data_IF_521382120227
#
_entry.id   IF_521382120227
#
_cell.length_a   1.000
_cell.length_b   1.000
_cell.length_c   1.000
_cell.angle_alpha   90.00
_cell.angle_beta   90.00
_cell.angle_gamma   90.00
#
_symmetry.space_group_name_H-M   'P 1'
#
loop_
_entity.id
_entity.type
_entity.pdbx_description
1 polymer ?
#
# COMPACT_ATOMS: atom_id res chain seq x y z
N UNK A 1 16.47 -16.26 -19.27
CA UNK A 1 16.94 -15.05 -18.97
C UNK A 1 15.84 -14.45 -18.29
N UNK A 2 16.01 -13.58 -17.18
CA UNK A 2 14.48 -13.18 -15.95
C UNK A 2 14.49 -12.01 -16.62
N UNK A 3 13.03 -12.26 -17.10
CA UNK A 3 12.61 -10.76 -17.35
C UNK A 3 12.13 -9.53 -16.64
N UNK A 4 12.84 -8.50 -16.66
CA UNK A 4 12.48 -6.81 -15.18
C UNK A 4 11.59 -5.96 -16.49
N UNK A 5 10.28 -5.72 -15.74
CA UNK A 5 9.63 -4.92 -15.95
C UNK A 5 10.28 -3.66 -16.67
N UNK A 6 9.70 -2.54 -17.72
CA UNK A 6 10.11 -1.75 -17.65
C UNK A 6 10.13 -0.71 -16.66
N UNK A 7 8.67 -0.29 -16.00
CA UNK A 7 8.12 0.58 -14.71
C UNK A 7 9.14 -0.05 -13.72
N UNK A 8 9.50 -1.11 -12.93
CA UNK A 8 10.49 -1.39 -12.06
C UNK A 8 11.95 -0.90 -12.27
N UNK A 9 12.45 -1.25 -14.06
CA UNK A 9 13.87 -0.68 -14.12
C UNK A 9 13.83 1.35 -14.26
N UNK A 10 12.64 2.22 -14.60
CA UNK A 10 12.42 3.62 -14.75
C UNK A 10 12.07 3.48 -13.13
N UNK A 11 11.59 2.93 -12.05
CA UNK A 11 11.36 3.28 -10.63
C UNK A 11 12.95 2.62 -9.98
N UNK A 12 13.51 2.64 -10.50
CA UNK A 12 14.92 2.87 -10.07
C UNK A 12 16.11 3.72 -10.40
N UNK A 13 15.53 4.41 -11.41
CA UNK A 13 16.48 5.89 -11.69
C UNK A 13 16.52 6.83 -10.89
N UNK A 14 17.82 7.31 -10.76
CA UNK A 14 17.59 8.21 -9.77
C UNK A 14 18.08 7.61 -8.27
N UNK A 15 18.24 6.80 -7.96
CA UNK A 15 18.94 6.18 -6.58
C UNK A 15 20.00 4.88 -7.04
N UNK A 16 21.06 5.14 -6.53
CA UNK A 16 22.15 4.51 -6.80
C UNK A 16 22.37 3.05 -6.03
N UNK A 17 21.81 2.84 -4.95
CA UNK A 17 21.05 2.09 -4.33
C UNK A 17 20.05 1.40 -4.89
N UNK A 18 18.92 1.11 -5.21
CA UNK A 18 17.86 1.09 -6.51
C UNK A 18 17.98 0.30 -7.44
N UNK A 19 19.46 1.03 -8.31
CA UNK A 19 19.90 0.84 -9.16
C UNK A 19 20.73 -0.84 -9.30
N UNK A 20 21.60 -0.76 -7.84
CA UNK A 20 22.23 -1.70 -7.75
C UNK A 20 21.71 -3.12 -7.30
N UNK A 21 20.53 -2.86 -6.43
CA UNK A 21 19.80 -3.92 -5.91
C UNK A 21 18.80 -4.09 -7.69
N UNK A 22 18.57 -3.76 -8.70
CA UNK A 22 17.79 -3.72 -9.87
C UNK A 22 18.92 -4.67 -10.61
N UNK A 23 20.59 -4.16 -11.22
CA UNK A 23 21.60 -4.78 -11.49
C UNK A 23 21.66 -6.36 -10.75
N UNK A 24 21.53 -6.39 -9.33
CA UNK A 24 21.89 -7.81 -8.85
C UNK A 24 20.58 -8.64 -9.34
N UNK A 25 19.31 -8.14 -9.28
CA UNK A 25 18.03 -9.30 -9.40
C UNK A 25 18.21 -10.54 -10.25
N UNK A 26 18.77 -10.78 -11.36
CA UNK A 26 19.40 -11.36 -11.96
C UNK A 26 19.95 -12.81 -11.16
N UNK A 27 20.98 -12.63 -10.28
CA UNK A 27 21.47 -13.21 -9.64
C UNK A 27 21.07 -13.60 -8.74
N UNK A 28 20.34 -12.67 -7.58
CA UNK A 28 19.52 -13.15 -6.41
C UNK A 28 18.48 -14.12 -6.74
N UNK A 29 17.72 -13.79 -8.07
CA UNK A 29 16.22 -15.15 -8.43
C UNK A 29 16.91 -16.25 -8.45
N UNK A 30 17.86 -16.44 -8.99
CA UNK A 30 18.48 -17.85 -9.02
C UNK A 30 18.90 -18.37 -7.66
N UNK A 31 19.22 -17.82 -6.80
CA UNK A 31 20.07 -18.09 -5.71
C UNK A 31 18.34 -18.47 -5.06
N UNK A 32 17.70 -17.87 -5.20
CA UNK A 32 16.08 -17.74 -4.03
C UNK A 32 15.43 -19.04 -5.24
N UNK A 33 15.63 -19.26 -6.21
CA UNK A 33 15.38 -20.66 -7.03
C UNK A 33 15.69 -21.94 -6.65
N UNK A 34 16.83 -21.42 -6.31
CA UNK A 34 18.13 -23.09 -5.84
C UNK A 34 17.59 -23.26 -4.18
N UNK A 35 17.37 -22.33 -3.33
CA UNK A 35 17.15 -22.12 -1.70
C UNK A 35 15.95 -23.05 -1.72
N UNK A 36 14.83 -22.11 -2.01
CA UNK A 36 13.85 -22.38 -1.72
C UNK A 36 13.22 -23.31 -2.75
N UNK A 37 13.92 -24.20 -3.91
CA UNK A 37 13.60 -25.47 -4.92
C UNK A 37 12.10 -24.74 -5.65
N UNK A 38 12.75 -23.72 -6.39
CA UNK A 38 10.97 -23.27 -7.24
C UNK A 38 11.57 -23.13 -8.56
N UNK A 39 10.74 -23.38 -9.26
CA UNK A 39 10.93 -22.91 -10.93
C UNK A 39 9.93 -21.85 -11.34
N UNK A 40 10.71 -20.52 -12.05
CA UNK A 40 9.93 -19.37 -12.55
C UNK A 40 9.09 -20.22 -13.45
N UNK A 41 7.56 -19.78 -13.88
CA UNK A 41 6.65 -19.34 -14.61
C UNK A 41 6.57 -18.44 -15.33
N UNK A 42 6.12 -17.45 -14.33
CA UNK A 42 5.90 -15.97 -15.27
C UNK A 42 6.38 -14.96 -14.72
N UNK A 43 6.29 -13.70 -15.02
CA UNK A 43 6.88 -12.71 -14.65
C UNK A 43 5.62 -11.42 -14.29
N UNK A 44 5.13 -10.83 -13.30
CA UNK A 44 4.28 -10.10 -13.46
C UNK A 44 4.36 -8.89 -13.97
N UNK A 45 4.16 -7.95 -15.12
CA UNK A 45 4.79 -6.44 -16.10
C UNK A 45 3.36 -5.65 -15.56
N UNK A 46 2.29 -5.85 -15.06
CA UNK A 46 1.05 -5.33 -14.69
C UNK A 46 1.63 -3.96 -14.48
N UNK A 47 0.88 -2.42 -14.60
CA UNK A 47 0.86 -1.38 -14.52
C UNK A 47 0.79 -0.92 -12.31
N UNK A 48 0.55 -2.02 -12.33
CA UNK A 48 0.75 -1.89 -10.71
C UNK A 48 1.92 -2.00 -9.93
N UNK A 49 3.11 -2.89 -10.57
CA UNK A 49 3.51 -3.30 -10.42
C UNK A 49 5.19 -2.59 -10.24
N UNK A 50 5.28 -1.42 -9.49
CA UNK A 50 6.59 -0.60 -9.63
C UNK A 50 7.41 -0.54 -8.09
N UNK A 51 7.13 -1.11 -7.59
CA UNK A 51 8.42 -1.20 -6.19
C UNK A 51 8.53 -2.64 -5.85
N UNK A 52 8.43 -3.94 -6.71
CA UNK A 52 8.84 -4.64 -6.45
C UNK A 52 9.08 -5.99 -7.59
N UNK A 53 9.82 -7.03 -7.93
CA UNK A 53 9.50 -7.81 -9.21
C UNK A 53 8.81 -8.67 -8.06
N UNK A 54 8.11 -9.32 -8.96
CA UNK A 54 6.70 -10.30 -9.05
C UNK A 54 6.91 -11.02 -9.28
N UNK A 55 6.81 -12.67 -9.30
CA UNK A 55 6.81 -13.71 -10.15
C UNK A 55 6.24 -14.88 -9.63
N UNK A 56 5.05 -15.47 -10.52
CA UNK A 56 4.37 -16.99 -10.31
C UNK A 56 5.41 -17.67 -10.18
N UNK A 57 5.77 -18.75 -9.77
CA UNK A 57 6.82 -20.29 -9.83
C UNK A 57 5.95 -21.33 -9.04
N UNK A 58 6.18 -22.61 -9.78
CA UNK A 58 5.86 -23.65 -8.77
C UNK A 58 6.70 -24.36 -8.22
N UNK A 59 6.48 -24.87 -6.85
CA UNK A 59 7.16 -25.38 -6.17
C UNK A 59 7.47 -26.87 -6.30
N UNK A 60 8.09 -27.65 -5.59
CA UNK A 60 8.71 -29.22 -6.16
C UNK A 60 7.63 -29.77 -6.09
N UNK A 61 6.35 -29.93 -5.30
CA UNK A 61 5.22 -30.82 -4.67
C UNK A 61 4.16 -30.21 -6.06
N UNK A 62 4.43 -29.59 -7.33
CA UNK A 62 3.21 -28.87 -8.36
C UNK A 62 2.69 -27.53 -7.76
N UNK A 63 2.81 -27.20 -6.29
CA UNK A 63 1.80 -25.82 -5.92
C UNK A 63 2.90 -24.83 -6.57
N UNK A 64 1.34 -23.49 -6.66
CA UNK A 64 2.28 -22.63 -7.14
C UNK A 64 2.48 -21.45 -6.12
N UNK A 65 3.39 -20.68 -5.73
CA UNK A 65 3.53 -19.85 -5.19
C UNK A 65 3.81 -18.26 -5.69
N UNK A 66 4.10 -17.13 -5.06
CA UNK A 66 4.66 -16.25 -5.84
C UNK A 66 5.82 -15.80 -4.64
N UNK A 67 6.71 -15.59 -6.16
CA UNK A 67 7.92 -15.03 -5.16
C UNK A 67 8.31 -13.71 -5.64
N UNK A 68 8.28 -12.85 -4.72
CA UNK A 68 8.70 -11.56 -4.53
C UNK A 68 9.99 -11.07 -3.93
N UNK A 69 10.72 -9.82 -4.78
CA UNK A 69 11.78 -9.38 -4.30
C UNK A 69 11.34 -7.90 -3.89
N UNK A 70 11.18 -7.10 -2.75
CA UNK A 70 10.90 -5.79 -2.88
C UNK A 70 12.08 -4.81 -2.99
N UNK A 71 11.91 -3.84 -3.59
CA UNK A 71 12.66 -2.91 -4.03
C UNK A 71 13.01 -1.59 -2.84
N UNK A 72 14.18 -1.68 -2.73
CA UNK A 72 14.61 -0.64 -1.52
C UNK A 72 13.87 0.71 -1.57
N UNK A 73 12.91 0.62 -0.53
CA UNK A 73 12.19 1.92 -0.27
C UNK A 73 11.64 2.12 0.93
N UNK A 74 11.40 3.52 1.51
CA UNK A 74 10.76 3.53 2.85
C UNK A 74 9.46 2.69 3.25
N UNK A 75 8.40 2.82 2.52
CA UNK A 75 7.25 2.30 2.46
C UNK A 75 7.19 0.99 2.63
N UNK A 76 7.87 0.10 1.74
CA UNK A 76 7.62 -1.45 1.52
C UNK A 76 9.02 -2.06 2.91
N UNK A 77 9.56 -1.14 3.66
CA UNK A 77 9.87 -1.85 4.70
C UNK A 77 10.34 -2.75 5.59
N UNK A 78 8.60 -2.96 5.90
CA UNK A 78 8.30 -4.03 7.04
C UNK A 78 7.08 -4.82 6.08
N UNK A 79 7.08 -4.97 5.11
CA UNK A 79 6.00 -5.52 4.40
C UNK A 79 6.08 -7.22 4.84
N UNK A 80 7.05 -7.50 5.07
CA UNK A 80 7.53 -8.99 5.56
C UNK A 80 7.16 -9.38 7.25
N UNK A 81 7.68 -8.13 8.25
CA UNK A 81 7.11 -7.96 9.17
C UNK A 81 5.57 -8.12 9.46
N UNK A 82 4.83 -7.37 8.77
CA UNK A 82 3.28 -6.81 8.46
C UNK A 82 2.39 -8.46 8.21
N UNK A 83 3.04 -9.25 7.06
CA UNK A 83 2.33 -9.89 6.57
C UNK A 83 2.52 -11.46 7.80
N UNK A 84 3.65 -11.31 8.39
CA UNK A 84 3.78 -12.15 9.46
C UNK A 84 3.08 -11.95 10.96
N UNK A 85 2.93 -10.54 10.85
CA UNK A 85 2.05 -10.20 12.41
C UNK A 85 0.85 -10.42 11.79
N UNK A 86 0.15 -10.29 10.45
CA UNK A 86 -1.20 -10.68 10.27
C UNK A 86 -1.48 -12.08 10.19
N UNK A 87 -0.35 -12.54 9.52
CA UNK A 87 -0.09 -14.84 9.55
C UNK A 87 -1.15 -14.94 8.80
N UNK A 88 -1.44 -14.08 7.83
CA UNK A 88 -2.86 -14.66 6.68
C UNK A 88 -4.27 -14.84 7.61
N UNK A 89 -4.36 -13.74 8.22
CA UNK A 89 -5.28 -13.16 8.68
C UNK A 89 -5.47 -11.69 7.98
N UNK A 90 -6.17 -11.04 7.10
CA UNK A 90 -6.67 -11.96 6.01
C UNK A 90 -5.68 -11.74 4.65
N UNK A 91 -4.71 -11.18 4.89
CA UNK A 91 -3.38 -11.01 3.86
C UNK A 91 -3.35 -12.76 3.75
N UNK A 92 -2.26 -12.54 2.32
CA UNK A 92 -1.67 -13.47 1.85
C UNK A 92 -0.59 -14.58 2.96
N UNK A 93 -0.09 -15.86 3.02
CA UNK A 93 0.42 -16.31 3.83
C UNK A 93 2.01 -16.27 3.17
N UNK A 94 3.19 -15.59 4.58
CA UNK A 94 4.36 -15.88 3.65
C UNK A 94 4.53 -17.48 3.93
N UNK A 95 5.13 -18.20 2.80
CA UNK A 95 5.74 -19.45 3.00
C UNK A 95 6.74 -19.79 3.22
N UNK A 96 7.69 -18.63 2.88
CA UNK A 96 9.49 -18.93 3.11
C UNK A 96 9.96 -17.48 2.91
N UNK A 97 10.99 -16.78 3.62
CA UNK A 97 11.32 -15.70 3.37
C UNK A 97 12.83 -15.51 3.94
N UNK A 98 14.00 -14.44 3.24
CA UNK A 98 14.88 -13.76 3.27
C UNK A 98 14.66 -12.45 3.15
N UNK A 99 14.96 -11.83 4.76
CA UNK A 99 15.04 -10.56 5.32
C UNK A 99 16.23 -9.74 4.12
N UNK A 100 17.19 -10.33 4.71
CA UNK A 100 18.73 -9.49 4.08
C UNK A 100 18.34 -9.13 2.21
N UNK A 101 17.76 -9.93 2.06
CA UNK A 101 17.47 -9.94 -0.01
C UNK A 101 16.04 -9.12 -0.30
N UNK A 102 15.26 -8.97 1.04
CA UNK A 102 13.93 -8.45 0.98
C UNK A 102 12.83 -9.12 0.14
N UNK A 103 13.20 -10.61 0.04
CA UNK A 103 12.34 -11.82 -0.65
C UNK A 103 11.72 -12.45 0.31
N UNK A 104 10.35 -12.62 -0.56
CA UNK A 104 9.55 -13.16 0.27
C UNK A 104 8.69 -14.52 -1.04
N UNK A 105 8.63 -16.10 -0.40
CA UNK A 105 7.83 -16.48 -1.12
C UNK A 105 6.25 -16.64 -0.45
N UNK A 106 5.53 -16.19 -1.29
CA UNK A 106 4.00 -16.34 -0.89
C UNK A 106 3.45 -17.12 -1.10
N UNK A 107 1.98 -16.94 -0.63
CA UNK A 107 0.54 -17.95 -0.92
C UNK A 107 0.05 -16.95 -2.33
N UNK A 108 -0.14 -18.22 -2.74
CA UNK A 108 -0.69 -18.06 -4.21
C UNK A 108 -2.13 -17.59 -4.24
N UNK A 109 -2.92 -16.70 -4.89
CA UNK A 109 -4.28 -16.46 -4.76
C UNK A 109 -4.77 -16.82 -6.06
N UNK A 110 -5.80 -18.20 -5.88
CA UNK A 110 -6.46 -18.62 -6.57
C UNK A 110 -8.04 -18.60 -6.72
N UNK A 111 -8.77 -17.66 -7.75
CA UNK A 111 -8.50 -17.50 -9.17
C UNK A 111 -7.22 -15.67 -9.39
N UNK A 112 -7.43 -15.44 -8.69
CA UNK A 112 -6.60 -14.33 -8.32
C UNK A 112 -7.05 -13.28 -9.20
N UNK A 113 -8.56 -13.11 -9.25
CA UNK A 113 -9.15 -11.81 -9.64
C UNK A 113 -9.14 -10.36 -8.58
N UNK A 114 -9.07 -9.51 -9.31
CA UNK A 114 -8.40 -8.63 -8.23
C UNK A 114 -10.29 -7.78 -8.34
N UNK A 115 -10.55 -7.47 -6.95
CA UNK A 115 -11.72 -7.06 -5.83
C UNK A 115 -11.80 -5.83 -7.09
N UNK A 116 -11.03 -4.94 -7.93
CA UNK A 116 -11.54 -3.83 -8.45
C UNK A 116 -12.61 -4.17 -9.75
N UNK A 117 -12.61 -5.31 -9.92
CA UNK A 117 -13.54 -6.27 -11.05
C UNK A 117 -15.20 -6.22 -10.55
N UNK A 118 -15.30 -5.60 -9.38
CA UNK A 118 -16.75 -5.50 -8.61
C UNK A 118 -16.67 -4.18 -8.52
N UNK A 119 -18.19 -4.06 -8.53
CA UNK A 119 -18.77 -2.37 -9.02
C UNK A 119 -18.33 -1.75 -7.78
N UNK A 120 -17.80 -0.64 -7.28
CA UNK A 120 -17.45 0.04 -6.58
C UNK A 120 -17.84 0.02 -5.09
N UNK A 121 -19.45 0.03 -5.27
CA UNK A 121 -20.17 -0.04 -3.83
C UNK A 121 -19.95 -1.57 -3.25
N UNK A 122 -19.65 -2.32 -3.83
CA UNK A 122 -19.51 -3.90 -3.55
C UNK A 122 -17.84 -3.33 -2.66
N UNK A 123 -17.03 -3.15 -3.54
CA UNK A 123 -15.82 -2.74 -2.96
C UNK A 123 -15.50 -1.95 -1.62
N UNK A 124 -16.65 -1.39 -1.59
CA UNK A 124 -16.70 -0.61 0.06
C UNK A 124 -16.80 -1.98 0.95
N UNK A 125 -17.80 -2.61 1.06
CA UNK A 125 -18.19 -3.68 1.93
C UNK A 125 -16.95 -4.55 2.11
N UNK A 126 -16.29 -5.30 0.99
CA UNK A 126 -15.34 -5.77 0.86
C UNK A 126 -14.41 -5.13 1.76
N UNK A 127 -13.76 -4.08 1.50
CA UNK A 127 -12.71 -3.71 2.31
C UNK A 127 -12.90 -3.01 3.38
N UNK A 128 -14.11 -2.36 3.67
CA UNK A 128 -14.44 -2.50 4.90
C UNK A 128 -13.82 -3.51 6.03
N UNK A 129 -14.61 -4.54 5.50
CA UNK A 129 -14.49 -5.50 6.34
C UNK A 129 -13.38 -6.36 6.48
N UNK A 130 -12.18 -6.23 5.29
CA UNK A 130 -10.91 -6.44 5.05
C UNK A 130 -9.85 -5.88 6.21
N UNK A 131 -10.30 -4.25 6.49
CA UNK A 131 -9.75 -3.31 7.57
C UNK A 131 -10.11 -4.09 8.96
N UNK A 132 -10.97 -3.70 9.22
CA UNK A 132 -11.43 -4.24 10.23
C UNK A 132 -10.73 -5.46 10.98
N UNK A 133 -10.47 -6.35 10.12
CA UNK A 133 -9.76 -7.17 10.56
C UNK A 133 -8.07 -7.03 10.71
N UNK A 134 -8.31 -6.25 9.50
CA UNK A 134 -6.11 -5.84 9.55
C UNK A 134 -6.04 -4.84 10.87
N UNK A 135 -6.86 -3.90 11.28
CA UNK A 135 -7.10 -3.35 12.72
C UNK A 135 -6.74 -3.67 13.79
N UNK A 136 -5.21 -4.34 13.90
CA UNK A 136 -4.98 -4.57 15.24
C UNK A 136 -3.38 -4.16 15.66
N UNK A 137 -3.54 -4.19 17.86
CA UNK A 137 -2.63 -3.76 18.21
C UNK A 137 -1.09 -4.39 17.59
N UNK A 138 0.05 -3.98 17.27
CA UNK A 138 1.00 -5.37 17.52
C UNK A 138 1.56 -5.20 18.75
N UNK A 139 1.95 -6.18 19.40
CA UNK A 139 2.88 -6.29 21.00
C UNK A 139 4.06 -5.10 21.15
N UNK A 140 4.25 -4.82 22.15
CA UNK A 140 5.15 -3.74 22.40
C UNK A 140 6.41 -4.74 23.18
N UNK A 141 7.86 -4.45 22.64
CA UNK A 141 8.24 -4.16 21.55
C UNK A 141 8.03 -4.31 20.21
N UNK A 142 7.88 -3.85 18.98
CA UNK A 142 7.36 -3.86 17.69
C UNK A 142 8.36 -3.01 16.98
N UNK A 143 8.46 -3.50 15.31
CA UNK A 143 9.64 -2.84 14.59
C UNK A 143 8.74 -2.16 13.57
N UNK A 144 7.52 -1.83 13.82
CA UNK A 144 6.87 -0.80 13.11
C UNK A 144 6.65 0.45 13.19
N UNK A 145 7.30 1.58 12.22
CA UNK A 145 7.70 2.95 12.30
C UNK A 145 6.07 3.42 12.57
N UNK A 146 5.80 4.31 13.52
CA UNK A 146 4.63 5.08 13.36
C UNK A 146 4.39 6.10 12.11
N UNK A 147 2.90 5.92 11.56
CA UNK A 147 2.34 7.23 10.79
C UNK A 147 2.84 8.12 10.48
N UNK A 148 3.23 9.17 11.76
CA UNK A 148 4.08 10.18 11.62
C UNK A 148 5.49 10.37 10.93
N UNK A 149 6.37 9.08 10.93
CA UNK A 149 7.37 9.14 10.31
C UNK A 149 7.02 9.27 8.86
N UNK A 150 6.60 9.14 8.24
CA UNK A 150 5.54 8.77 6.78
C UNK A 150 5.06 10.14 6.72
N UNK A 151 4.43 10.71 7.65
CA UNK A 151 3.71 12.07 7.07
C UNK A 151 4.80 12.69 7.23
N UNK A 152 5.97 12.76 8.17
CA UNK A 152 6.48 13.79 8.06
C UNK A 152 7.48 13.70 7.26
N UNK A 153 7.94 12.74 6.29
CA UNK A 153 8.87 12.88 5.04
C UNK A 153 7.94 13.11 3.52
N UNK A 154 6.50 13.05 3.83
CA UNK A 154 5.91 13.56 2.71
C UNK A 154 5.88 15.24 2.94
N UNK A 155 5.69 15.69 4.42
CA UNK A 155 5.59 16.95 4.45
C UNK A 155 7.29 17.65 3.95
N UNK A 156 8.18 16.97 4.37
CA UNK A 156 9.40 17.76 3.66
C UNK A 156 9.46 17.70 1.92
N UNK A 157 8.95 16.77 1.13
CA UNK A 157 9.13 16.30 0.04
C UNK A 157 8.04 17.48 -0.82
N UNK A 158 6.56 17.57 0.49
CA UNK A 158 6.20 18.83 -0.24
C UNK A 158 6.43 20.38 0.15
N UNK A 159 7.71 20.94 1.07
CA UNK A 159 8.01 21.57 1.11
C UNK A 159 8.85 22.07 0.57
N UNK A 160 9.91 20.93 -0.14
CA UNK A 160 10.81 21.10 -1.09
C UNK A 160 10.60 21.68 -2.13
N UNK A 161 8.80 21.45 -2.69
CA UNK A 161 8.13 22.15 -3.51
C UNK A 161 7.60 22.97 -3.68
N UNK A 162 7.88 24.26 -2.33
CA UNK A 162 7.16 24.66 -2.31
C UNK A 162 6.42 25.88 -3.11
N UNK A 163 7.51 26.19 -4.56
CA UNK A 163 7.71 27.38 -5.33
C UNK A 163 7.05 26.97 -6.67
N UNK A 164 6.35 25.84 -5.93
CA UNK A 164 5.44 25.31 -7.28
C UNK A 164 3.97 24.79 -6.67
N UNK A 165 3.68 25.30 -5.22
CA UNK A 165 2.35 25.76 -4.59
C UNK A 165 1.33 26.15 -5.67
N UNK A 166 0.32 25.54 -6.31
CA UNK A 166 -0.68 26.09 -6.80
C UNK A 166 -1.89 26.95 -5.94
N UNK A 167 -2.01 26.58 -4.70
CA UNK A 167 -2.48 27.10 -3.84
C UNK A 167 -2.06 26.78 -2.16
N UNK A 168 -1.41 28.17 -2.14
CA UNK A 168 -0.36 27.86 -1.06
C UNK A 168 -0.97 27.46 0.87
N UNK A 169 -2.31 28.05 1.02
CA UNK A 169 -2.96 28.15 1.85
C UNK A 169 -3.50 27.16 2.25
N UNK A 170 -4.00 26.22 1.22
CA UNK A 170 -5.02 25.04 1.01
C UNK A 170 -3.75 24.33 1.17
N UNK A 171 -2.51 24.02 1.01
CA UNK A 171 -1.16 23.01 0.91
C UNK A 171 -0.89 23.53 2.42
N UNK A 172 -0.56 24.63 3.18
CA UNK A 172 -0.05 24.17 4.16
C UNK A 172 -0.87 24.32 5.27
N UNK A 173 -2.25 24.19 5.58
CA UNK A 173 -3.18 23.69 6.19
C UNK A 173 -3.32 22.12 6.17
N UNK A 174 -3.35 21.35 4.87
CA UNK A 174 -2.88 19.77 4.61
C UNK A 174 -1.91 19.82 5.70
N UNK A 175 -0.37 20.22 5.23
CA UNK A 175 0.84 20.29 6.10
C UNK A 175 0.73 20.15 7.68
N UNK A 176 -0.16 21.18 8.12
CA UNK A 176 -0.48 21.49 9.40
C UNK A 176 -1.27 20.10 10.30
N UNK A 177 -2.57 19.33 8.77
CA UNK A 177 -3.13 18.47 9.69
C UNK A 177 -2.55 17.12 9.57
N UNK A 178 -1.50 16.86 9.09
CA UNK A 178 -0.48 15.90 8.87
C UNK A 178 0.22 15.74 10.21
N UNK A 179 0.80 17.15 10.86
CA UNK A 179 1.33 16.79 12.07
C UNK A 179 -0.12 16.61 13.31
N UNK A 180 -0.84 17.43 12.65
CA UNK A 180 -1.91 17.18 13.65
C UNK A 180 -2.58 15.50 13.88
N UNK A 181 -2.47 14.98 12.88
CA UNK A 181 -3.61 14.13 12.44
C UNK A 181 -2.97 12.72 12.74
N UNK A 182 -1.84 12.80 13.03
CA UNK A 182 -0.31 11.79 12.58
C UNK A 182 0.53 11.55 14.00
N UNK A 183 -0.24 12.61 15.41
CA UNK A 183 0.02 12.09 15.73
C UNK A 183 -0.35 10.54 17.52
N UNK A 184 0.56 10.38 17.50
CA UNK A 184 0.57 8.80 18.38
C UNK A 184 -0.69 8.99 19.36
N UNK A 185 -1.40 8.06 19.57
CA UNK A 185 -3.10 7.91 20.27
C UNK A 185 -2.67 6.17 21.22
N UNK A 186 -3.21 6.00 21.97
CA UNK A 186 -3.27 4.67 22.41
C UNK A 186 -4.90 3.86 21.86
N UNK A 187 -4.77 4.75 20.71
CA UNK A 187 -5.90 3.69 19.84
C UNK A 187 -4.96 3.49 18.37
N UNK A 188 -3.88 3.97 18.49
CA UNK A 188 -3.08 3.44 16.95
C UNK A 188 -2.92 1.68 17.09
N UNK A 189 -3.30 1.45 15.74
CA UNK A 189 -3.05 -0.15 15.28
C UNK A 189 -2.42 0.45 14.10
N UNK A 190 -2.42 -1.04 13.92
CA UNK A 190 -1.11 -1.50 12.52
C UNK A 190 -1.94 -1.35 11.05
N UNK A 191 -1.34 -0.24 10.75
CA UNK A 191 -2.58 0.09 9.28
C UNK A 191 -1.78 -0.89 8.06
N UNK A 192 -2.65 -1.04 6.88
CA UNK A 192 -2.13 -1.43 5.87
C UNK A 192 -1.18 -0.51 4.76
N UNK A 193 -2.11 1.03 5.24
CA UNK A 193 -1.54 2.03 4.45
C UNK A 193 -1.85 2.09 2.50
N UNK A 194 -1.65 0.90 2.25
CA UNK A 194 -1.91 0.98 0.93
C UNK A 194 -2.95 0.03 0.69
N UNK A 195 -4.19 -0.34 1.37
CA UNK A 195 -5.24 -0.98 0.74
C UNK A 195 -6.17 -0.51 -0.06
N UNK A 196 -6.36 -1.08 -1.38
CA UNK A 196 -7.35 -0.76 -2.71
C UNK A 196 -7.52 -2.22 -2.71
N UNK A 197 -8.73 -1.76 -3.51
CA UNK A 197 -9.43 -2.85 -4.44
C UNK A 197 -8.65 -3.55 -5.71
N UNK A 198 -7.62 -3.00 -5.98
CA UNK A 198 -6.10 -3.81 -6.34
C UNK A 198 -5.38 -4.51 -5.59
N UNK A 199 -5.22 -4.12 -4.58
CA UNK A 199 -4.36 -4.82 -3.65
C UNK A 199 -5.04 -6.26 -2.56
N UNK A 200 -6.54 -6.25 -3.51
CA UNK A 200 -7.55 -7.51 -3.20
C UNK A 200 -7.77 -8.02 -3.97
N UNK A 201 -7.24 -9.54 -3.41
CA UNK A 201 -7.50 -10.63 -4.88
C UNK A 201 -8.12 -12.19 -4.29
N UNK A 202 -9.07 -12.38 -5.66
CA UNK A 202 -10.11 -13.23 -5.03
C UNK A 202 -9.11 -15.20 -4.70
N UNK A 203 -9.56 -16.00 -3.59
CA UNK A 203 -8.20 -16.68 -3.40
C UNK A 203 -9.15 -18.25 -2.70
N UNK A 204 -8.50 -19.10 -2.61
CA UNK A 204 -9.40 -20.50 -2.25
C UNK A 204 -9.81 -20.62 -0.89
N UNK A 205 -8.78 -20.19 -0.20
CA UNK A 205 -8.70 -20.25 1.23
C UNK A 205 -9.88 -19.44 1.88
N UNK A 206 -9.56 -18.11 1.24
CA UNK A 206 -10.74 -16.82 1.90
C UNK A 206 -11.29 -16.43 0.70
N UNK A 207 -12.17 -16.06 0.40
CA UNK A 207 -13.14 -15.18 -0.52
C UNK A 207 -12.15 -14.11 -1.25
N UNK A 208 -11.46 -12.94 -0.14
CA UNK A 208 -10.76 -12.49 -0.91
C UNK A 208 -9.06 -11.84 0.48
N UNK A 209 -8.53 -12.33 -0.29
CA UNK A 209 -7.19 -11.92 0.04
C UNK A 209 -6.59 -10.58 0.08
N UNK A 210 -5.93 -9.71 1.44
CA UNK A 210 -4.69 -8.60 0.92
C UNK A 210 -3.51 -8.88 0.42
N UNK A 211 -3.30 -8.78 -0.27
CA UNK A 211 -2.01 -8.75 -1.04
C UNK A 211 -0.75 -6.74 -0.70
N UNK A 212 0.49 -6.92 -0.63
CA UNK A 212 1.33 -5.98 -1.00
C UNK A 212 0.73 -4.41 0.02
N UNK A 213 0.87 -4.93 1.33
CA UNK A 213 0.60 -4.03 2.20
C UNK A 213 2.08 -3.06 3.00
N UNK A 214 1.52 -1.92 3.03
CA UNK A 214 2.74 -0.82 3.73
C UNK A 214 2.75 -0.51 4.72
N UNK A 215 2.97 -1.68 6.26
CA UNK A 215 3.09 -1.43 7.69
C UNK A 215 3.19 -0.09 8.07
N UNK A 216 2.29 0.47 8.94
CA UNK A 216 2.60 1.57 9.78
C UNK A 216 2.20 1.88 11.03
N UNK A 217 2.01 2.19 12.55
CA UNK A 217 1.04 2.01 13.34
C UNK A 217 0.47 3.87 13.57
N UNK A 218 -0.51 3.76 13.42
CA UNK A 218 -1.10 4.80 13.55
C UNK A 218 -2.69 4.94 13.58
N UNK A 219 -3.40 6.64 12.92
CA UNK A 219 -5.04 6.19 13.02
C UNK A 219 -5.47 5.86 11.95
N UNK A 220 -6.23 4.33 12.01
CA UNK A 220 -7.50 4.00 11.16
C UNK A 220 -8.23 4.82 10.15
N UNK A 221 -8.49 6.00 10.27
CA UNK A 221 -8.95 6.64 9.52
C UNK A 221 -8.46 7.56 8.21
N UNK A 222 -6.72 7.03 8.59
CA UNK A 222 -5.81 7.25 7.50
C UNK A 222 -5.90 6.05 6.26
N UNK A 223 -6.52 4.76 6.87
CA UNK A 223 -6.15 3.51 5.71
C UNK A 223 -7.66 3.72 5.20
N UNK A 224 -8.48 4.19 5.98
CA UNK A 224 -9.72 4.29 5.33
C UNK A 224 -9.81 5.37 3.87
N UNK A 225 -8.66 6.21 4.17
CA UNK A 225 -8.47 7.05 2.78
C UNK A 225 -7.74 6.39 1.63
N UNK A 226 -7.08 5.30 1.72
CA UNK A 226 -6.52 4.88 0.62
C UNK A 226 -7.45 4.35 -0.60
N UNK A 227 -8.55 3.40 0.41
CA UNK A 227 -9.59 2.73 -1.06
C UNK A 227 -10.47 3.95 -1.67
N UNK A 228 -10.36 5.12 -0.75
CA UNK A 228 -11.57 6.01 -1.43
C UNK A 228 -10.78 7.11 -2.07
N UNK A 229 -9.42 7.42 -2.04
CA UNK A 229 -8.85 7.88 -3.38
C UNK A 229 -8.64 6.94 -4.71
N UNK A 230 -9.27 5.59 -4.16
CA UNK A 230 -9.51 4.87 -5.94
C UNK A 230 -10.93 4.64 -5.99
N UNK A 231 -11.71 5.75 -5.71
CA UNK A 231 -13.03 5.85 -6.53
C UNK A 231 -13.15 7.36 -6.92
N UNK A 232 -12.54 7.42 -7.31
CA UNK A 232 -12.21 8.59 -8.03
C UNK A 232 -13.41 9.30 -9.05
N UNK A 233 -14.30 9.18 -9.26
CA UNK A 233 -15.18 9.22 -9.54
C UNK A 233 -16.51 10.11 -8.69
N UNK A 234 -16.24 9.15 -8.14
CA UNK A 234 -17.57 9.14 -6.88
C UNK A 234 -16.95 10.28 -5.83
N UNK A 235 -15.57 10.54 -5.70
CA UNK A 235 -14.98 11.08 -4.47
C UNK A 235 -15.22 12.88 -5.17
N UNK A 236 -15.39 13.11 -6.50
CA UNK A 236 -15.49 14.33 -7.53
C UNK A 236 -16.39 14.66 -7.32
N UNK A 237 -17.78 13.79 -7.14
CA UNK A 237 -19.02 13.75 -7.81
C UNK A 237 -19.64 13.81 -6.76
N UNK A 238 -19.76 13.58 -5.54
CA UNK A 238 -20.58 13.83 -4.03
C UNK A 238 -19.15 13.09 -2.80
N UNK A 239 -18.28 14.18 -2.41
CA UNK A 239 -17.46 13.40 -1.44
C UNK A 239 -17.63 13.11 -0.63
N UNK A 240 -18.64 14.00 0.28
CA UNK A 240 -19.49 14.12 1.37
C UNK A 240 -19.65 12.71 1.85
N UNK A 241 -20.96 12.45 0.76
CA UNK A 241 -21.77 11.23 0.61
C UNK A 241 -20.98 10.00 0.58
N UNK A 242 -19.97 9.86 -0.29
CA UNK A 242 -18.62 9.04 -0.38
C UNK A 242 -18.19 8.37 0.91
N UNK A 243 -17.51 9.46 1.17
CA UNK A 243 -16.89 9.47 2.69
C UNK A 243 -17.85 8.86 3.89
N UNK A 244 -18.77 9.61 4.04
CA UNK A 244 -19.81 9.46 4.81
C UNK A 244 -20.52 7.64 4.99
N UNK A 245 -20.81 7.39 3.80
CA UNK A 245 -21.17 6.01 3.64
C UNK A 245 -20.13 4.71 4.12
N UNK A 246 -18.64 5.66 3.34
CA UNK A 246 -17.21 4.48 3.79
C UNK A 246 -17.12 4.44 5.54
N UNK A 247 -17.44 5.59 6.42
CA UNK A 247 -16.94 5.83 7.23
C UNK A 247 -18.12 4.98 8.74
N UNK A 248 -18.96 5.01 7.44
CA UNK A 248 -20.01 4.12 8.72
C UNK A 248 -20.07 2.23 8.57
N UNK A 249 -19.99 1.99 6.98
CA UNK A 249 -18.99 0.74 7.36
C UNK A 249 -17.25 0.63 7.56
N UNK A 250 -16.96 1.23 8.36
CA UNK A 250 -15.69 0.82 9.42
C UNK A 250 -15.73 1.52 10.27
N UNK A 251 -16.77 1.98 10.49
CA UNK A 251 -17.29 2.75 12.30
C UNK A 251 -15.95 3.41 12.42
N UNK A 252 -15.98 4.61 12.10
CA UNK A 252 -15.11 5.51 12.25
C UNK A 252 -15.40 7.11 12.05
N UNK A 253 -15.71 7.75 13.16
CA UNK A 253 -15.64 9.19 12.74
C UNK A 253 -16.15 9.60 11.68
N UNK A 254 -17.08 10.26 10.95
CA UNK A 254 -16.64 10.61 9.65
C UNK A 254 -15.90 12.27 8.96
N UNK A 255 -15.95 13.05 10.35
CA UNK A 255 -15.07 13.59 10.40
C UNK A 255 -13.50 13.56 10.25
N UNK A 256 -12.81 12.50 11.10
CA UNK A 256 -11.94 12.19 11.37
C UNK A 256 -11.01 11.90 9.70
N UNK A 257 -12.38 10.84 8.93
CA UNK A 257 -11.96 10.35 7.51
C UNK A 257 -11.85 11.41 6.84
N UNK A 258 -12.69 12.87 6.89
CA UNK A 258 -12.68 13.58 5.93
C UNK A 258 -11.25 14.43 6.57
N UNK A 259 -11.43 14.77 7.42
CA UNK A 259 -9.83 15.42 7.71
C UNK A 259 -8.70 14.91 7.11
N UNK A 260 -8.39 13.55 7.22
CA UNK A 260 -7.41 12.46 6.52
C UNK A 260 -7.74 13.06 5.17
N UNK A 261 -8.94 12.49 4.62
CA UNK A 261 -8.81 12.72 2.52
C UNK A 261 -8.18 14.49 2.73
N UNK A 262 -8.80 15.37 3.34
CA UNK A 262 -8.53 16.77 2.87
C UNK A 262 -7.16 16.78 2.84
N UNK A 263 -6.32 16.59 3.84
CA UNK A 263 -4.69 16.51 4.15
C UNK A 263 -3.91 15.88 3.63
N UNK A 264 -4.31 14.40 2.90
CA UNK A 264 -3.81 13.82 2.11
C UNK A 264 -3.93 14.79 0.69
N UNK A 265 -5.03 15.03 -0.20
CA UNK A 265 -4.90 15.93 -1.28
C UNK A 265 -4.89 16.74 -1.32
N UNK A 266 -4.71 18.07 -0.03
CA UNK A 266 -4.19 18.57 -0.24
C UNK A 266 -2.10 18.70 0.14
N UNK A 267 -1.73 17.87 0.56
CA UNK A 267 -0.42 17.64 1.16
C UNK A 267 0.20 16.86 0.71
N UNK A 268 -0.29 15.78 0.39
CA UNK A 268 0.49 14.55 0.10
C UNK A 268 1.42 15.23 -1.34
N UNK A 269 2.79 14.09 -1.28
CA UNK A 269 4.17 14.83 -2.24
C UNK A 269 3.33 13.99 -3.74
N UNK A 270 3.50 15.01 -4.74
CA UNK A 270 3.37 14.35 -6.09
C UNK A 270 4.20 15.43 -6.86
N UNK A 271 4.95 14.35 -8.29
CA UNK A 271 5.74 15.08 -9.12
C UNK A 271 4.73 16.27 -10.19
N UNK A 272 3.14 16.18 -10.36
CA UNK A 272 2.50 17.43 -10.77
C UNK A 272 1.30 17.33 -9.56
N UNK A 273 0.91 18.49 -9.58
CA UNK A 273 0.13 19.50 -8.61
C UNK A 273 -1.16 19.20 -10.18
N UNK A 274 -1.82 17.82 -9.90
CA UNK A 274 -2.65 17.45 -10.90
C UNK A 274 -4.93 18.46 -10.03
N UNK A 275 -5.36 18.37 -11.30
CA UNK A 275 -6.79 19.11 -10.71
C UNK A 275 -7.97 18.36 -10.24
N UNK A 276 -7.56 17.41 -10.17
CA UNK A 276 -8.67 16.44 -9.33
C UNK A 276 -7.95 16.61 -7.62
N UNK A 277 -6.76 16.27 -7.37
CA UNK A 277 -6.84 16.39 -5.86
C UNK A 277 -6.74 17.77 -5.80
N UNK A 278 -6.67 19.13 -6.27
CA UNK A 278 -7.03 20.24 -5.95
C UNK A 278 -8.43 20.56 -6.20
N UNK A 279 -9.22 20.41 -6.79
CA UNK A 279 -10.82 20.43 -7.06
C UNK A 279 -11.50 19.39 -5.38
N UNK A 280 -10.81 18.13 -5.14
CA UNK A 280 -11.18 17.33 -3.90
C UNK A 280 -10.65 18.18 -2.59
N UNK A 281 -9.83 19.14 -2.61
CA UNK A 281 -9.20 19.40 -1.55
C UNK A 281 -10.22 20.80 -0.96
N UNK A 282 -10.29 21.47 -1.84
CA UNK A 282 -11.43 22.38 -2.01
C UNK A 282 -12.11 22.23 -1.58
N UNK A 283 -13.48 21.13 -2.02
CA UNK A 283 -14.93 20.22 -1.75
C UNK A 283 -14.50 20.13 -0.03
N UNK A 284 -13.11 19.27 0.08
CA UNK A 284 -13.55 19.31 1.96
C UNK A 284 -12.81 19.99 2.92
N UNK A 285 -12.27 21.12 2.28
CA UNK A 285 -12.00 22.49 3.05
C UNK A 285 -13.10 23.13 4.01
#
# INVERSE_FOLDING_TARGET
>A
MVFIPERLAAACRGSAERITWLEGLPATIRELQGMWCVSLEHTFDGSEISCAWVARVVQRDGTCAILKLGMPHMEGAHELQGLRFWDGDPTVRVLEADADLNAMLLESCEPGVALRSLPELEQDVVIAKLLSRLWRRPPEPHVFRPLAAMTALWAEETMAAAREWPDPVLIQEGLRLFDELSRQSPDDVLLATDLHAGNVLSAQREPWLVIDPKPFVGDRAYDATQHLFNCKHRMLTAPDATIRRFADLVEIDYERVRLWMFARSAAEPRDDWNDDSLVLARALA
#
